data_IF_799741943670
#
_entry.id   IF_799741943670
#
_cell.length_a   1.000
_cell.length_b   1.000
_cell.length_c   1.000
_cell.angle_alpha   90.00
_cell.angle_beta   90.00
_cell.angle_gamma   90.00
#
_symmetry.space_group_name_H-M   'P 1'
#
loop_
_entity.id
_entity.type
_entity.pdbx_description
1 polymer ?
#
# COMPACT_ATOMS: atom_id res chain seq x y z
N UNK A 1 24.93 17.51 -18.46
CA UNK A 1 22.88 17.64 -18.38
C UNK A 1 22.98 16.16 -18.20
N UNK A 2 22.99 15.32 -18.77
CA UNK A 2 22.14 14.11 -19.02
C UNK A 2 23.23 13.06 -18.33
N UNK A 3 24.29 13.14 -18.17
CA UNK A 3 24.94 12.50 -17.36
C UNK A 3 25.05 12.62 -15.91
N UNK A 4 24.98 14.18 -15.90
CA UNK A 4 24.55 14.74 -14.73
C UNK A 4 23.03 14.39 -13.87
N UNK A 5 22.34 14.47 -14.25
CA UNK A 5 20.79 13.38 -14.29
C UNK A 5 20.56 12.13 -13.82
N UNK A 6 21.62 11.31 -14.59
CA UNK A 6 21.42 9.79 -14.48
C UNK A 6 22.36 9.73 -12.59
N UNK A 7 23.51 10.52 -12.67
CA UNK A 7 23.97 10.01 -11.28
C UNK A 7 22.92 10.91 -10.35
N UNK A 8 22.39 11.57 -10.10
CA UNK A 8 21.53 11.67 -9.63
C UNK A 8 20.46 10.82 -9.27
N UNK A 9 19.78 10.14 -10.20
CA UNK A 9 18.78 9.44 -10.01
C UNK A 9 19.14 8.25 -9.98
N UNK A 10 20.56 7.83 -9.74
CA UNK A 10 21.13 6.73 -9.34
C UNK A 10 20.57 6.66 -7.83
N UNK A 11 20.70 7.70 -6.89
CA UNK A 11 21.16 8.50 -5.56
C UNK A 11 19.40 7.78 -5.18
N UNK A 12 18.54 8.47 -5.43
CA UNK A 12 17.27 8.79 -5.53
C UNK A 12 16.31 6.97 -5.90
N UNK A 13 16.81 6.45 -6.61
CA UNK A 13 16.70 5.33 -6.67
C UNK A 13 16.94 4.13 -5.47
N UNK A 14 18.36 4.33 -5.28
CA UNK A 14 18.92 3.81 -4.13
C UNK A 14 17.83 4.24 -2.53
N UNK A 15 17.88 5.22 -2.64
CA UNK A 15 17.12 5.90 -0.96
C UNK A 15 15.76 4.98 -1.19
N UNK A 16 15.02 5.19 -2.16
CA UNK A 16 13.35 5.10 -2.69
C UNK A 16 13.46 3.28 -2.91
N UNK A 17 14.32 2.80 -3.11
CA UNK A 17 14.49 1.11 -2.49
C UNK A 17 14.70 0.80 -1.41
N UNK A 18 15.41 1.32 -0.35
CA UNK A 18 15.80 1.29 1.21
C UNK A 18 14.56 1.73 1.75
N UNK A 19 14.28 2.48 1.22
CA UNK A 19 12.61 3.05 2.22
C UNK A 19 11.35 1.98 1.91
N UNK A 20 11.78 1.37 0.65
CA UNK A 20 10.75 0.40 -0.04
C UNK A 20 10.49 -0.67 1.00
N UNK A 21 11.80 -1.82 0.81
CA UNK A 21 12.39 -2.38 1.73
C UNK A 21 12.30 -1.78 3.42
N UNK A 22 12.12 -1.05 3.85
CA UNK A 22 11.68 -0.61 5.48
C UNK A 22 10.26 -0.90 5.73
N UNK A 23 9.56 0.15 4.46
CA UNK A 23 8.08 0.14 4.77
C UNK A 23 7.47 -0.91 4.67
N UNK A 24 7.97 -2.54 3.34
CA UNK A 24 7.23 -3.09 3.30
C UNK A 24 7.93 -4.45 4.53
N UNK A 25 8.70 -4.23 4.92
CA UNK A 25 8.89 -4.89 6.59
C UNK A 25 8.49 -4.86 7.52
N UNK A 26 7.89 -3.15 8.36
CA UNK A 26 7.09 -3.05 8.70
C UNK A 26 5.22 -3.15 9.00
N UNK A 27 5.27 -3.05 7.50
CA UNK A 27 3.94 -2.81 6.65
C UNK A 27 2.77 -4.09 6.48
N UNK A 28 3.76 -5.15 5.73
CA UNK A 28 3.82 -6.44 4.91
C UNK A 28 2.52 -7.46 6.31
N UNK A 29 2.82 -7.45 7.51
CA UNK A 29 1.92 -8.23 8.39
C UNK A 29 0.66 -7.79 8.27
N UNK A 30 0.52 -6.18 9.00
CA UNK A 30 -0.87 -5.68 8.40
C UNK A 30 -1.31 -5.63 7.24
N UNK A 31 -0.81 -5.23 6.08
CA UNK A 31 -1.62 -6.03 4.98
C UNK A 31 -2.20 -7.03 4.69
N UNK A 32 -1.53 -8.22 5.10
CA UNK A 32 -2.02 -9.82 5.01
C UNK A 32 -3.69 -9.89 6.09
N UNK A 33 -3.66 -9.36 7.13
CA UNK A 33 -4.54 -9.20 7.83
C UNK A 33 -5.61 -8.31 7.01
N UNK A 34 -5.46 -7.01 6.59
CA UNK A 34 -6.12 -6.39 5.78
C UNK A 34 -6.77 -6.99 4.63
N UNK A 35 -6.07 -8.12 3.89
CA UNK A 35 -6.14 -8.55 2.47
C UNK A 35 -7.41 -9.97 2.92
N UNK A 36 -7.17 -10.41 4.53
CA UNK A 36 -8.28 -11.47 4.92
C UNK A 36 -9.80 -10.48 5.24
N UNK A 37 -9.61 -9.50 5.19
CA UNK A 37 -10.72 -8.63 5.59
C UNK A 37 -11.66 -8.39 4.11
N UNK A 38 -10.50 -8.10 3.21
CA UNK A 38 -10.90 -8.26 1.83
C UNK A 38 -11.72 -9.20 1.20
N UNK A 39 -10.71 -10.51 1.49
CA UNK A 39 -11.57 -11.19 1.10
C UNK A 39 -13.17 -12.05 1.73
N UNK A 40 -12.85 -11.59 2.99
CA UNK A 40 -14.13 -12.02 3.72
C UNK A 40 -14.85 -10.97 3.15
N UNK A 41 -15.18 -9.58 2.80
CA UNK A 41 -16.17 -9.11 2.75
C UNK A 41 -16.11 -9.28 0.64
N UNK A 42 -15.60 -10.17 0.11
CA UNK A 42 -16.03 -10.06 -1.20
C UNK A 42 -16.56 -11.66 -1.14
N UNK A 43 -16.46 -12.99 -0.15
CA UNK A 43 -17.46 -13.84 0.13
C UNK A 43 -18.41 -13.53 0.83
N UNK A 44 -19.08 -12.45 1.66
CA UNK A 44 -19.78 -12.45 2.45
C UNK A 44 -20.88 -11.86 1.04
N UNK A 45 -22.37 -12.25 0.88
CA UNK A 45 -23.76 -11.46 0.62
C UNK A 45 -23.47 -10.06 0.73
N UNK A 46 -23.81 -9.67 0.00
CA UNK A 46 -24.15 -7.53 0.17
C UNK A 46 -25.49 -7.79 0.96
N UNK A 47 -25.98 -8.74 0.93
CA UNK A 47 -27.66 -8.58 1.70
C UNK A 47 -27.54 -9.24 3.13
N UNK A 48 -26.18 -9.09 3.57
CA UNK A 48 -26.24 -9.92 5.32
C UNK A 48 -26.10 -8.83 6.10
N UNK A 49 -26.61 -8.33 7.31
CA UNK A 49 -25.76 -7.43 7.95
C UNK A 49 -24.81 -6.89 8.38
N UNK A 50 -24.31 -8.29 8.61
CA UNK A 50 -22.33 -8.04 9.40
C UNK A 50 -21.29 -7.97 7.34
N UNK A 51 -22.16 -7.65 6.87
CA UNK A 51 -21.43 -7.08 5.13
C UNK A 51 -21.84 -5.82 5.60
N UNK A 52 -22.68 -5.22 5.68
CA UNK A 52 -22.48 -3.90 5.43
C UNK A 52 -21.97 -3.31 6.85
N UNK A 53 -22.18 -4.10 8.35
CA UNK A 53 -21.01 -3.36 9.24
C UNK A 53 -19.45 -3.36 9.03
N UNK A 54 -18.94 -4.47 8.19
CA UNK A 54 -17.79 -4.75 7.70
C UNK A 54 -17.39 -3.82 6.58
N UNK A 55 -18.05 -3.52 5.83
CA UNK A 55 -17.39 -2.90 4.74
C UNK A 55 -17.98 -1.18 4.43
N UNK A 56 -19.08 -0.66 5.84
CA UNK A 56 -18.79 0.67 6.58
C UNK A 56 -17.32 0.88 7.64
N UNK A 57 -17.03 -0.47 8.15
CA UNK A 57 -15.25 -0.03 8.85
C UNK A 57 -14.09 0.07 7.86
N UNK A 58 -14.28 -0.79 6.70
CA UNK A 58 -13.15 -0.96 5.93
C UNK A 58 -13.22 -0.97 4.69
N UNK A 59 -13.95 0.43 4.01
CA UNK A 59 -14.48 0.17 2.35
C UNK A 59 -13.59 0.19 1.70
N UNK A 60 -12.20 0.51 1.68
CA UNK A 60 -10.75 0.62 0.91
C UNK A 60 -10.12 -0.81 0.96
N UNK A 61 -10.07 -1.48 1.85
CA UNK A 61 -9.40 -2.20 2.76
C UNK A 61 -8.57 -3.27 1.34
N UNK A 62 -9.32 -3.56 -0.01
CA UNK A 62 -8.94 -4.37 -1.14
C UNK A 62 -8.20 -3.48 -1.80
N UNK A 63 -8.31 -2.03 -1.96
CA UNK A 63 -7.42 -1.52 -2.79
C UNK A 63 -6.07 -1.46 -1.88
N UNK A 64 -6.18 -1.25 -0.34
CA UNK A 64 -5.05 -0.49 0.50
C UNK A 64 -3.74 -1.65 0.81
N UNK A 65 -4.75 -2.73 0.59
CA UNK A 65 -3.59 -3.78 1.15
C UNK A 65 -2.32 -4.15 0.53
N UNK A 66 -2.72 -4.06 -1.09
CA UNK A 66 -1.82 -4.28 -1.84
C UNK A 66 -0.50 -3.79 -2.22
N UNK A 67 -0.82 -2.70 -1.83
CA UNK A 67 0.79 -1.27 -1.63
C UNK A 67 1.96 -1.73 -1.22
N UNK A 68 1.39 -2.24 0.03
CA UNK A 68 2.49 -2.86 0.75
C UNK A 68 3.04 -4.46 0.72
N UNK A 69 2.25 -5.25 0.34
CA UNK A 69 2.40 -6.81 0.15
C UNK A 69 2.98 -7.09 -0.55
N UNK A 70 3.74 -6.23 -1.39
CA UNK A 70 4.87 -6.62 -2.24
C UNK A 70 6.08 -5.61 -2.37
N UNK A 71 7.37 -5.54 -2.85
CA UNK A 71 8.44 -4.93 -2.35
C UNK A 71 8.45 -3.97 -3.78
N UNK A 72 8.04 -4.29 -5.00
CA UNK A 72 7.80 -3.75 -6.47
C UNK A 72 6.33 -2.55 -5.71
N UNK A 73 5.48 -3.33 -5.47
CA UNK A 73 4.06 -2.14 -5.15
C UNK A 73 4.95 -1.15 -4.17
N UNK A 74 5.26 -1.28 -3.06
CA UNK A 74 6.17 -0.93 -2.04
C UNK A 74 6.65 0.40 -3.03
N UNK A 75 7.15 -0.10 -3.81
CA UNK A 75 8.53 1.07 -4.80
C UNK A 75 7.49 1.57 -5.55
N UNK A 76 6.49 1.07 -6.14
CA UNK A 76 5.70 2.31 -6.88
C UNK A 76 4.66 3.24 -6.20
N UNK A 77 3.91 2.81 -5.04
CA UNK A 77 3.68 3.57 -4.08
C UNK A 77 4.71 4.91 -3.73
N UNK A 78 5.97 4.29 -3.32
CA UNK A 78 6.81 5.83 -3.07
C UNK A 78 7.11 6.35 -3.93
N UNK A 79 7.29 5.84 -5.16
CA UNK A 79 7.88 6.69 -6.78
C UNK A 79 6.47 7.97 -6.83
N UNK A 80 5.27 7.60 -6.87
CA UNK A 80 3.99 7.80 -6.89
C UNK A 80 3.57 9.06 -5.40
N UNK A 81 4.32 8.54 -4.27
CA UNK A 81 4.09 9.94 -3.27
C UNK A 81 5.13 11.02 -3.40
N UNK A 82 6.27 10.51 -4.34
CA UNK A 82 7.38 11.88 -4.28
C UNK A 82 6.91 12.83 -5.40
N UNK A 83 5.58 12.83 -5.77
CA UNK A 83 4.95 13.58 -6.81
C UNK A 83 3.62 14.06 -5.90
N UNK A 84 3.70 13.84 -4.88
CA UNK A 84 2.72 13.84 -4.03
C UNK A 84 0.87 13.33 -4.28
N UNK A 85 0.86 12.13 -5.16
CA UNK A 85 -0.39 11.88 -5.76
C UNK A 85 -0.44 10.32 -4.43
N UNK A 86 -0.20 10.06 -3.69
CA UNK A 86 -0.59 9.39 -2.78
C UNK A 86 -0.65 9.90 -0.99
N UNK A 87 -2.32 9.78 -0.74
CA UNK A 87 -2.75 10.27 0.62
C UNK A 87 -2.12 9.26 1.78
N UNK A 88 -2.30 9.94 2.99
CA UNK A 88 -1.30 9.74 4.14
C UNK A 88 -2.00 8.56 4.74
N UNK A 89 -3.56 7.99 4.36
CA UNK A 89 -4.48 6.98 4.56
C UNK A 89 -4.54 5.96 4.12
N UNK A 90 -3.56 5.94 3.08
CA UNK A 90 -2.83 4.93 2.46
C UNK A 90 -1.59 3.90 2.81
N UNK A 91 -1.67 4.69 4.54
CA UNK A 91 -0.16 3.96 5.17
C UNK A 91 -0.97 3.53 6.50
N UNK A 92 -2.18 4.22 6.69
CA UNK A 92 -2.60 3.64 7.65
C UNK A 92 -3.56 2.25 8.24
N UNK A 93 -2.59 1.51 7.87
CA UNK A 93 -3.34 -0.53 8.07
C UNK A 93 -3.77 -0.63 9.42
N UNK A 94 -4.74 -0.10 9.95
CA UNK A 94 -5.47 -0.59 10.80
C UNK A 94 -5.53 -1.69 11.47
N UNK A 95 -5.35 -3.23 10.69
CA UNK A 95 -5.62 -4.69 10.63
C UNK A 95 -6.65 -5.22 10.98
#
# INVERSE_FOLDING_TARGET
MVIDILKFFSVYTLVLFSFACGMNQLLWYYADMEKQVCVLQQTLKPSSKNYTDIAASHPDACFMWRRFANLFESTQTLFWASFGLIDLENFELTG
#
